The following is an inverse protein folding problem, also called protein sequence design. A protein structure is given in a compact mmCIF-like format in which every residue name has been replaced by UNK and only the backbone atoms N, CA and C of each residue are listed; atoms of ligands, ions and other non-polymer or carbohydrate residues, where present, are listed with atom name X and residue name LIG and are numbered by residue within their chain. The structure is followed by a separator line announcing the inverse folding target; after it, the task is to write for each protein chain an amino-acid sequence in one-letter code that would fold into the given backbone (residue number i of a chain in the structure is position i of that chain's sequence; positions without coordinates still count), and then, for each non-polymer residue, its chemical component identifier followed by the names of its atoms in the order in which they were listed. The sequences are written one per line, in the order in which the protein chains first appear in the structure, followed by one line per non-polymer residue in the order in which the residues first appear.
data_IF_417127989348
#
_entry.id   IF_417127989348
#
_cell.length_a   1.000
_cell.length_b   1.000
_cell.length_c   1.000
_cell.angle_alpha   90.00
_cell.angle_beta   90.00
_cell.angle_gamma   90.00
#
_symmetry.space_group_name_H-M   'P 1'
#
loop_
_entity.id
_entity.type
_entity.pdbx_description
1 polymer ?
#
# COMPACT_ATOMS: atom_id res chain seq x y z
N UNK A 1 0.23 -0.77 2.83
CA UNK A 1 1.40 -1.60 2.70
C UNK A 1 0.99 -2.91 3.16
N UNK A 2 1.54 -3.92 2.43
CA UNK A 2 1.14 -5.67 2.96
C UNK A 2 1.25 -6.57 1.93
N UNK A 3 0.80 -8.07 2.32
CA UNK A 3 0.43 -8.78 0.91
C UNK A 3 -1.23 -8.01 -0.18
N UNK A 4 -0.77 -8.01 -1.15
CA UNK A 4 -1.80 -7.95 -1.93
C UNK A 4 -3.35 -8.90 -1.87
N UNK A 5 -4.00 -8.80 -0.32
CA UNK A 5 -4.88 -9.44 -0.15
C UNK A 5 -6.28 -9.16 0.80
N UNK A 6 -7.03 -9.50 1.08
CA UNK A 6 -7.53 -8.64 2.45
C UNK A 6 -7.21 -8.37 3.63
N UNK A 7 -5.69 -8.47 3.95
CA UNK A 7 -5.21 -7.98 4.82
C UNK A 7 -4.32 -7.02 4.67
N UNK A 8 -4.21 -6.29 3.12
CA UNK A 8 -3.55 -4.96 2.86
C UNK A 8 -4.41 -4.14 3.67
N UNK A 9 -3.28 -2.92 4.14
CA UNK A 9 -3.29 -1.89 4.74
C UNK A 9 -2.93 -0.65 3.99
N UNK A 10 -4.25 -0.09 3.84
CA UNK A 10 -4.37 1.23 3.26
C UNK A 10 -3.70 2.32 4.40
N UNK A 11 -2.70 2.64 4.71
CA UNK A 11 -2.50 4.03 5.02
C UNK A 11 -2.54 5.00 4.90
N UNK A 12 -3.23 5.76 6.05
CA UNK A 12 -3.66 7.04 5.84
C UNK A 12 -3.17 8.19 6.56
N UNK A 13 -2.63 7.85 7.55
CA UNK A 13 -1.69 8.72 8.64
C UNK A 13 -0.87 9.81 8.08
N UNK A 14 -0.06 9.37 6.97
CA UNK A 14 1.24 10.58 6.19
C UNK A 14 0.48 11.03 5.01
N UNK A 15 -0.97 10.69 4.80
CA UNK A 15 -1.46 11.36 3.39
C UNK A 15 -2.46 12.50 3.41
N UNK A 16 -2.29 13.36 2.84
CA UNK A 16 -2.03 14.81 2.38
C UNK A 16 -3.11 15.01 1.76
N UNK A 17 -4.55 15.64 1.54
CA UNK A 17 -5.54 15.63 1.25
C UNK A 17 -5.44 17.65 1.01
N UNK A 18 -5.28 18.16 -0.33
CA UNK A 18 -5.26 19.51 -0.30
C UNK A 18 -4.73 20.43 0.48
N UNK A 19 -3.30 19.73 0.78
CA UNK A 19 -2.50 20.74 1.81
C UNK A 19 -2.61 20.26 3.19
N UNK A 20 -3.57 19.53 3.64
CA UNK A 20 -4.07 19.16 4.82
C UNK A 20 -4.15 17.36 5.42
N UNK A 21 -3.85 17.63 5.98
CA UNK A 21 -3.44 15.59 6.71
C UNK A 21 -5.02 15.08 6.28
N UNK A 22 -5.05 13.96 6.50
CA UNK A 22 -6.73 13.10 5.43
C UNK A 22 -7.10 13.17 7.12
N UNK A 23 -6.83 13.39 8.39
CA UNK A 23 -7.08 13.05 10.05
C UNK A 23 -8.13 14.21 9.99
N UNK A 24 -7.88 15.79 8.76
CA UNK A 24 -8.52 17.33 8.85
C UNK A 24 -9.83 16.95 8.01
N UNK A 25 -9.54 16.53 7.10
CA UNK A 25 -10.91 16.12 6.49
C UNK A 25 -12.07 14.55 7.06
N UNK A 26 -11.43 13.65 7.51
CA UNK A 26 -12.23 12.73 7.48
C UNK A 26 -12.55 12.18 8.63
N UNK A 27 -13.13 11.45 9.77
CA UNK A 27 -12.96 11.09 11.09
C UNK A 27 -12.27 10.05 10.92
N UNK A 28 -11.58 9.57 12.14
CA UNK A 28 -10.79 8.59 12.49
C UNK A 28 -11.54 7.17 12.31
N UNK A 29 -12.79 6.53 12.47
CA UNK A 29 -13.75 5.82 12.16
C UNK A 29 -13.89 5.62 10.62
N UNK A 30 -13.84 6.28 10.19
CA UNK A 30 -13.79 6.42 8.75
C UNK A 30 -12.61 5.64 8.04
N UNK A 31 -11.21 6.28 8.36
CA UNK A 31 -9.97 6.26 8.06
C UNK A 31 -9.69 4.72 8.25
N UNK A 32 -10.06 4.25 9.66
CA UNK A 32 -9.28 2.97 10.02
C UNK A 32 -10.33 1.65 10.14
N UNK A 33 -11.61 2.07 9.75
CA UNK A 33 -11.92 0.93 9.43
C UNK A 33 -13.30 0.89 8.22
N UNK A 34 -14.13 2.13 8.18
CA UNK A 34 -14.87 2.01 6.57
C UNK A 34 -14.25 2.13 5.58
N UNK A 35 -12.93 3.20 5.69
CA UNK A 35 -11.86 3.39 4.06
C UNK A 35 -11.18 1.67 3.70
N UNK A 36 -10.55 1.25 5.16
CA UNK A 36 -9.87 -0.20 5.05
C UNK A 36 -11.00 -1.17 4.35
N UNK A 37 -11.78 -1.38 4.63
CA UNK A 37 -13.18 -2.13 4.25
C UNK A 37 -13.35 -2.29 3.17
N UNK A 38 -13.50 -1.00 2.90
CA UNK A 38 -14.08 -0.60 0.82
C UNK A 38 -12.72 -0.66 0.61
N UNK A 39 -11.49 -0.65 0.81
CA UNK A 39 -10.54 -0.91 -0.38
C UNK A 39 -9.98 -2.41 -0.38
N UNK A 40 -10.02 -2.84 0.82
CA UNK A 40 -10.33 -4.51 0.61
C UNK A 40 -11.01 -5.17 -0.27
N UNK A 41 -12.33 -4.76 -0.35
CA UNK A 41 -13.56 -5.22 -1.16
C UNK A 41 -13.66 -5.61 -2.40
N UNK A 42 -12.90 -3.68 -2.75
CA UNK A 42 -13.34 -2.73 -4.10
C UNK A 42 -13.02 -3.91 -5.03
N UNK A 43 -12.10 -5.36 -4.99
CA UNK A 43 -12.09 -6.14 -6.57
C UNK A 43 -13.05 -6.76 -6.61
N UNK A 44 -13.89 -7.54 -5.31
CA UNK A 44 -15.13 -8.42 -5.54
C UNK A 44 -15.93 -7.57 -5.40
N UNK A 45 -16.28 -6.57 -5.34
CA UNK A 45 -17.43 -5.37 -5.78
C UNK A 45 -17.28 -5.13 -7.51
N UNK A 46 -16.40 -4.99 -7.58
CA UNK A 46 -16.07 -5.13 -9.48
C UNK A 46 -16.30 -5.79 -9.99
N UNK A 47 -16.10 -7.15 -9.56
CA UNK A 47 -16.22 -8.28 -10.60
C UNK A 47 -17.89 -8.64 -10.35
N UNK A 48 -18.64 -8.49 -9.72
CA UNK A 48 -19.92 -8.66 -9.78
C UNK A 48 -20.69 -7.72 -10.43
N UNK A 49 -20.57 -6.57 -10.35
CA UNK A 49 -20.76 -5.48 -11.44
C UNK A 49 -20.36 -5.74 -13.07
N UNK A 50 -18.99 -6.27 -13.08
CA UNK A 50 -19.00 -6.89 -14.52
C UNK A 50 -17.41 -7.32 -14.46
N UNK A 51 -17.51 -8.95 -14.80
CA UNK A 51 -16.80 -9.43 -15.42
C UNK A 51 -14.96 -9.29 -15.76
N UNK A 52 -15.23 -8.02 -16.42
CA UNK A 52 -14.08 -7.03 -17.34
C UNK A 52 -13.71 -5.85 -16.64
N UNK A 53 -14.31 -5.39 -15.91
CA UNK A 53 -13.45 -4.33 -14.93
C UNK A 53 -12.35 -4.27 -14.07
N UNK A 54 -12.25 -5.49 -13.21
CA UNK A 54 -11.52 -5.69 -12.43
C UNK A 54 -10.01 -5.80 -13.52
N UNK A 55 -10.01 -6.72 -14.73
CA UNK A 55 -8.92 -6.70 -15.63
C UNK A 55 -8.64 -5.77 -16.02
N UNK A 56 -9.44 -4.38 -16.85
CA UNK A 56 -8.66 -2.97 -17.29
C UNK A 56 -8.32 -2.35 -16.22
N UNK A 57 -8.77 -2.23 -14.95
CA UNK A 57 -7.83 -1.53 -13.42
C UNK A 57 -6.80 -2.32 -13.22
N UNK A 58 -6.57 -3.56 -13.15
CA UNK A 58 -5.49 -4.37 -13.04
C UNK A 58 -3.99 -3.93 -14.29
N UNK A 59 -4.94 -3.90 -15.66
CA UNK A 59 -3.75 -3.29 -16.39
C UNK A 59 -3.48 -1.92 -16.22
N UNK A 60 -4.44 -1.40 -16.40
CA UNK A 60 -3.97 0.52 -15.86
C UNK A 60 -2.94 0.42 -14.24
N UNK A 61 -2.97 -0.56 -13.54
CA UNK A 61 -2.02 -0.48 -12.05
C UNK A 61 -0.77 -0.85 -12.37
N UNK A 62 -0.85 -1.42 -13.51
CA UNK A 62 0.76 -2.30 -14.32
C UNK A 62 1.16 -1.22 -14.81
N UNK A 63 0.73 -0.62 -16.13
CA UNK A 63 1.20 0.89 -16.30
C UNK A 63 1.55 1.77 -15.77
N UNK A 64 0.59 2.23 -15.13
CA UNK A 64 0.91 3.12 -13.89
C UNK A 64 2.39 2.89 -13.01
N UNK A 65 2.44 1.51 -13.02
CA UNK A 65 3.17 1.10 -11.84
C UNK A 65 4.54 1.27 -12.96
N UNK A 66 4.59 0.79 -13.95
CA UNK A 66 5.73 0.75 -14.29
C UNK A 66 6.21 2.39 -14.98
N UNK A 67 5.13 3.00 -15.31
CA UNK A 67 5.26 4.36 -15.21
C UNK A 67 6.39 5.41 -14.37
N UNK A 68 5.83 5.21 -13.52
CA UNK A 68 5.75 5.39 -11.74
C UNK A 68 7.63 4.77 -11.22
N UNK A 69 8.02 3.98 -12.43
CA UNK A 69 9.31 3.49 -11.85
C UNK A 69 10.04 4.21 -13.00
N UNK A 70 9.78 4.19 -14.00
CA UNK A 70 10.58 4.96 -14.95
C UNK A 70 10.86 6.06 -15.06
N UNK A 71 9.88 6.68 -14.72
CA UNK A 71 9.98 8.30 -14.83
C UNK A 71 10.30 8.95 -13.64
N UNK A 72 9.89 8.20 -12.31
CA UNK A 72 10.00 8.56 -11.06
C UNK A 72 8.83 8.95 -10.16
N UNK A 73 8.86 9.09 -8.86
CA UNK A 73 7.74 9.68 -8.06
C UNK A 73 7.58 10.87 -8.24
N UNK A 74 6.62 12.01 -7.65
CA UNK A 74 6.11 13.27 -7.87
C UNK A 74 7.55 13.68 -6.22
N UNK A 75 8.02 15.01 -7.40
CA UNK A 75 8.62 15.42 -5.43
C UNK A 75 7.98 15.20 -4.06
N UNK A 76 9.08 15.29 -3.51
CA UNK A 76 8.35 14.90 -1.64
C UNK A 76 6.87 13.98 -1.56
N UNK A 77 6.61 13.07 -2.84
CA UNK A 77 5.77 12.00 -2.44
C UNK A 77 6.67 10.73 -2.65
N UNK A 78 5.71 9.54 -2.62
CA UNK A 78 5.79 8.34 -2.78
C UNK A 78 5.23 7.54 -3.13
N UNK A 79 5.26 6.31 -3.64
CA UNK A 79 3.95 5.32 -4.02
C UNK A 79 4.39 3.66 -3.37
N UNK A 80 3.47 2.95 -3.42
CA UNK A 80 3.29 1.65 -2.92
C UNK A 80 3.75 0.41 -3.77
N UNK A 81 5.07 0.09 -3.65
CA UNK A 81 5.23 -1.49 -4.67
C UNK A 81 5.51 -2.66 -3.75
N UNK A 82 5.23 -3.48 -4.37
CA UNK A 82 5.73 -4.47 -3.92
C UNK A 82 7.16 -5.03 -4.23
N UNK A 83 8.13 -5.06 -2.73
CA UNK A 83 9.75 -5.08 -2.62
C UNK A 83 9.95 -6.53 -2.47
N UNK A 84 11.32 -7.26 -2.60
CA UNK A 84 11.55 -8.14 -1.88
C UNK A 84 12.20 -7.46 -0.81
N UNK A 85 11.81 -7.22 0.26
CA UNK A 85 12.31 -6.91 1.75
C UNK A 85 13.88 -7.14 1.88
N UNK A 86 14.98 -6.19 2.17
CA UNK A 86 16.10 -5.91 2.56
C UNK A 86 16.64 -6.65 3.83
N UNK A 87 15.16 -6.24 4.81
CA UNK A 87 14.89 -6.62 6.55
C UNK A 87 15.50 -5.05 7.60
N UNK A 88 15.32 -4.05 6.83
CA UNK A 88 16.52 -2.97 7.06
C UNK A 88 14.53 -2.14 7.75
N UNK A 89 13.64 -2.04 6.87
CA UNK A 89 12.74 -1.45 7.27
C UNK A 89 11.39 -1.83 7.83
N UNK A 90 10.69 -0.91 8.48
CA UNK A 90 9.12 -1.33 9.00
C UNK A 90 8.94 -2.69 9.68
N UNK A 91 10.40 -3.36 10.61
CA UNK A 91 10.15 -4.79 11.27
C UNK A 91 9.82 -5.54 9.96
N UNK A 92 10.21 -5.91 9.00
CA UNK A 92 9.45 -6.57 7.74
C UNK A 92 10.89 -7.19 7.43
N UNK A 93 11.51 -8.58 7.92
CA UNK A 93 12.15 -9.87 7.44
C UNK A 93 12.31 -9.99 6.02
N UNK A 94 13.72 -9.65 5.78
CA UNK A 94 14.35 -9.91 4.67
C UNK A 94 14.15 -11.35 3.98
N UNK A 95 13.99 -10.98 2.49
CA UNK A 95 13.50 -11.74 1.65
C UNK A 95 11.75 -12.44 1.16
N UNK A 96 10.96 -11.36 2.12
CA UNK A 96 9.87 -11.21 1.89
C UNK A 96 8.93 -10.13 0.99
N UNK A 97 8.08 -10.66 0.07
CA UNK A 97 7.80 -9.29 -1.06
C UNK A 97 6.83 -9.15 -0.33
N UNK A 98 6.75 -7.97 0.04
CA UNK A 98 5.65 -6.91 1.09
C UNK A 98 5.66 -5.49 0.15
N UNK A 99 4.41 -5.23 0.18
CA UNK A 99 4.25 -3.77 0.13
C UNK A 99 4.25 -2.71 0.97
N UNK A 100 5.91 -2.17 0.35
CA UNK A 100 6.34 -0.81 1.02
C UNK A 100 6.00 0.58 0.46
N UNK A 101 6.34 1.86 1.09
CA UNK A 101 6.87 3.03 0.27
C UNK A 101 7.30 3.02 -0.02
N UNK A 102 7.50 3.29 -1.74
CA UNK A 102 9.11 3.86 -2.26
C UNK A 102 9.01 5.33 -2.77
N UNK A 103 10.37 5.42 -3.22
CA UNK A 103 10.62 6.87 -4.21
C UNK A 103 10.98 6.43 -5.15
N UNK A 104 10.77 6.76 -6.38
CA UNK A 104 11.27 6.30 -8.06
C UNK A 104 12.05 7.18 -7.97
N UNK A 105 13.16 7.05 -8.62
CA UNK A 105 14.25 8.54 -9.31
C UNK A 105 15.61 7.74 -9.99
N UNK A 106 15.61 7.90 -11.45
CA UNK A 106 16.50 7.53 -12.02
C UNK A 106 16.45 5.97 -12.37
N UNK A 107 15.56 5.49 -12.69
CA UNK A 107 14.94 4.03 -12.99
C UNK A 107 15.03 2.98 -11.95
N UNK A 108 15.73 3.75 -10.77
CA UNK A 108 15.96 2.76 -9.50
C UNK A 108 14.28 3.35 -8.57
N UNK A 109 14.36 1.96 -7.66
CA UNK A 109 13.21 2.29 -6.13
C UNK A 109 13.88 2.65 -5.09
N UNK A 110 13.38 3.28 -4.12
CA UNK A 110 14.48 3.06 -2.40
C UNK A 110 13.06 3.16 -1.96
N UNK A 111 13.10 2.14 -0.84
CA UNK A 111 12.24 2.26 0.12
C UNK A 111 12.41 3.48 1.20
N UNK A 112 11.01 4.31 0.88
CA UNK A 112 11.17 5.16 1.77
C UNK A 112 11.39 4.61 3.85
N UNK A 113 11.97 5.34 4.39
CA UNK A 113 12.56 4.99 5.47
C UNK A 113 11.26 5.19 6.64
N UNK A 114 11.86 4.49 8.17
CA UNK A 114 10.68 4.63 8.98
C UNK A 114 9.92 5.21 9.34
N UNK A 115 8.56 5.95 8.55
CA UNK A 115 8.04 7.12 9.01
C UNK A 115 6.88 6.72 10.62
N UNK A 116 6.33 7.60 11.12
CA UNK A 116 5.63 7.29 12.51
C UNK A 116 4.80 6.42 11.96
N UNK A 117 4.30 5.28 12.92
CA UNK A 117 3.32 4.42 13.02
C UNK A 117 2.92 4.43 14.41
N UNK A 118 1.80 4.37 14.51
CA UNK A 118 0.83 4.39 15.75
C UNK A 118 0.54 2.78 15.90
N UNK A 119 0.21 2.53 17.30
CA UNK A 119 0.11 0.83 17.16
C UNK A 119 -0.97 0.05 16.58
N UNK A 120 -2.20 1.06 16.04
CA UNK A 120 -3.35 0.44 15.00
C UNK A 120 -2.62 0.05 13.84
N UNK A 121 -1.60 1.39 13.29
CA UNK A 121 -0.78 0.87 12.27
C UNK A 121 -0.16 -0.22 11.84
N UNK A 122 0.99 -0.14 12.99
CA UNK A 122 1.75 -1.25 13.64
C UNK A 122 0.90 -2.64 13.61
N UNK A 123 -0.14 -2.91 13.76
CA UNK A 123 -0.76 -3.97 13.93
C UNK A 123 -1.26 -4.82 13.12
N UNK A 124 -1.93 -3.50 12.27
CA UNK A 124 -2.03 -3.64 10.45
C UNK A 124 -0.90 -3.96 9.73
N UNK A 125 0.18 -3.82 9.95
CA UNK A 125 1.15 -4.17 9.27
C UNK A 125 1.48 -5.40 9.91
N UNK A 126 1.64 -6.32 10.64
CA UNK A 126 1.79 -7.15 11.46
C UNK A 126 0.95 -8.32 11.09
N UNK A 127 -0.63 -7.91 11.08
CA UNK A 127 -1.27 -9.09 10.34
C UNK A 127 -1.37 -9.21 9.22
N UNK A 128 -0.73 -8.83 8.11
CA UNK A 128 -0.54 -8.86 6.85
C UNK A 128 0.71 -9.76 6.26
N UNK A 129 1.55 -8.91 7.52
CA UNK A 129 3.03 -10.12 7.53
C UNK A 129 2.99 -11.49 8.13
N UNK A 130 1.58 -11.91 8.84
CA UNK A 130 1.66 -13.22 9.40
C UNK A 130 0.93 -13.35 8.47
N UNK A 131 -0.18 -13.23 8.00
CA UNK A 131 -0.58 -13.94 6.66
C UNK A 131 0.38 -14.40 5.54
N UNK A 132 1.34 -13.52 4.89
CA UNK A 132 2.25 -13.08 4.30
C UNK A 132 3.13 -15.19 4.37
N UNK A 133 3.42 -14.49 5.53
CA UNK A 133 4.78 -15.92 6.35
C UNK A 133 3.93 -17.16 5.94
N UNK A 134 3.06 -17.42 6.38
CA UNK A 134 1.55 -18.09 6.21
C UNK A 134 1.76 -18.95 5.13
N UNK A 135 1.75 -18.38 3.73
CA UNK A 135 1.58 -18.38 2.45
C UNK A 135 2.62 -18.78 1.83
N UNK A 136 3.87 -18.89 2.69
CA UNK A 136 5.51 -19.45 2.33
C UNK A 136 5.84 -20.79 2.76
N UNK A 137 4.90 -21.17 3.40
CA UNK A 137 4.68 -22.62 4.13
C UNK A 137 3.76 -23.57 2.75
#
# INVERSE_FOLDING_TARGET
MGNHSLTQYPDMTHSIINGKQASETFSKDFLRNALIQQVQQRGGQLLQLSRGASTISGAIAVKDHLRTWFLGTQQDNWTSFGVISDGNHYGIPKGICFSLPVICKDFEFQVVGDVELDDFSKQRIQLSLVELQKEQQ
#
